data_IF_562824612293
#
_entry.id   IF_562824612293
#
_cell.length_a   1.000
_cell.length_b   1.000
_cell.length_c   1.000
_cell.angle_alpha   90.00
_cell.angle_beta   90.00
_cell.angle_gamma   90.00
#
_symmetry.space_group_name_H-M   'P 1'
#
loop_
_entity.id
_entity.type
_entity.pdbx_description
1 polymer ?
#
# COMPACT_ATOMS: atom_id res chain seq x y z
N UNK A 1 -30.60 51.98 15.33
CA UNK A 1 -29.36 51.99 14.86
C UNK A 1 -27.96 51.64 15.41
N UNK A 2 -27.41 52.09 16.73
CA UNK A 2 -26.49 52.17 17.41
C UNK A 2 -25.96 50.27 18.14
N UNK A 3 -27.69 50.04 18.52
CA UNK A 3 -27.69 48.49 19.07
C UNK A 3 -27.39 47.59 18.02
N UNK A 4 -27.86 48.04 16.43
CA UNK A 4 -27.75 46.95 15.48
C UNK A 4 -26.33 47.00 15.02
N UNK A 5 -25.80 48.00 15.10
CA UNK A 5 -24.22 47.75 14.89
C UNK A 5 -22.98 47.29 15.76
N UNK A 6 -23.54 47.39 17.15
CA UNK A 6 -23.01 46.50 18.04
C UNK A 6 -23.32 45.05 18.00
N UNK A 7 -24.15 44.82 17.73
CA UNK A 7 -24.71 42.91 17.63
C UNK A 7 -24.13 42.63 16.09
N UNK A 8 -24.09 43.73 15.32
CA UNK A 8 -23.42 43.10 13.83
C UNK A 8 -21.75 42.70 13.81
N UNK A 9 -21.26 43.75 14.71
CA UNK A 9 -19.58 43.57 15.20
C UNK A 9 -19.30 42.55 16.25
N UNK A 10 -20.35 42.52 16.98
CA UNK A 10 -19.80 41.27 18.18
C UNK A 10 -20.68 40.08 16.92
N UNK A 11 -21.25 39.61 16.16
CA UNK A 11 -21.23 39.00 15.30
C UNK A 11 -19.81 38.41 14.70
N UNK A 12 -19.24 39.20 14.00
CA UNK A 12 -17.62 39.86 12.66
C UNK A 12 -17.13 39.04 14.01
N UNK A 13 -16.72 39.43 15.35
CA UNK A 13 -15.59 38.90 16.13
C UNK A 13 -16.16 37.55 16.16
N UNK A 14 -17.07 37.11 16.31
CA UNK A 14 -17.32 36.07 16.87
C UNK A 14 -16.97 34.60 15.79
N UNK A 15 -16.95 35.31 14.15
CA UNK A 15 -16.86 34.07 13.10
C UNK A 15 -14.98 34.41 13.10
N UNK A 16 -13.95 35.35 13.46
CA UNK A 16 -13.21 35.51 13.42
C UNK A 16 -12.72 34.70 14.59
N UNK A 17 -12.60 34.29 15.65
CA UNK A 17 -12.42 33.38 16.65
C UNK A 17 -12.32 31.66 16.13
N UNK A 18 -12.98 31.77 15.14
CA UNK A 18 -12.99 30.34 14.46
C UNK A 18 -11.88 29.54 14.38
N UNK A 19 -11.71 28.87 15.24
CA UNK A 19 -10.86 27.71 16.06
C UNK A 19 -9.93 27.06 14.63
N UNK A 20 -8.47 27.52 14.53
CA UNK A 20 -7.77 27.16 13.89
C UNK A 20 -7.01 25.70 14.41
N UNK A 21 -7.48 24.68 14.18
CA UNK A 21 -7.20 23.49 14.93
C UNK A 21 -6.51 22.58 13.93
N UNK A 22 -5.12 23.07 14.24
CA UNK A 22 -3.51 22.06 13.50
C UNK A 22 -3.80 21.20 13.60
N UNK A 23 -4.33 20.66 12.52
CA UNK A 23 -4.16 19.22 11.87
C UNK A 23 -2.62 18.24 12.25
N UNK A 24 -2.58 17.56 13.30
CA UNK A 24 -0.69 16.94 13.11
C UNK A 24 -1.14 15.87 11.66
N UNK A 25 -0.36 16.28 10.48
CA UNK A 25 -0.55 15.48 9.32
C UNK A 25 0.87 14.21 9.39
N UNK A 26 1.42 14.13 9.91
CA UNK A 26 2.72 13.50 9.94
C UNK A 26 2.37 12.24 10.55
N UNK A 27 3.34 11.41 10.07
CA UNK A 27 3.64 10.06 10.41
C UNK A 27 4.59 9.78 11.45
N UNK A 28 4.45 8.51 12.39
CA UNK A 28 4.87 8.27 13.57
C UNK A 28 4.97 9.02 14.51
N UNK A 29 4.20 9.85 14.76
CA UNK A 29 4.46 11.15 15.60
C UNK A 29 4.78 11.12 16.69
N UNK A 30 5.15 9.62 17.31
CA UNK A 30 6.05 8.73 18.67
C UNK A 30 7.39 9.11 18.44
N UNK A 31 7.43 8.65 17.16
CA UNK A 31 9.51 8.32 17.08
C UNK A 31 10.40 9.54 17.87
N UNK A 32 11.42 8.77 18.96
CA UNK A 32 12.23 9.57 19.34
C UNK A 32 13.24 9.55 17.90
N UNK A 33 13.95 11.41 18.13
CA UNK A 33 15.07 10.69 17.11
C UNK A 33 16.26 10.35 17.67
N UNK A 34 17.29 9.26 17.24
CA UNK A 34 18.25 8.52 17.79
C UNK A 34 17.80 7.67 18.18
N UNK A 35 16.47 7.29 18.37
CA UNK A 35 16.51 5.43 18.93
C UNK A 35 16.51 5.01 18.39
N UNK A 36 16.98 3.60 18.26
CA UNK A 36 17.35 2.11 17.73
C UNK A 36 15.84 1.53 17.97
N UNK A 37 15.29 1.26 17.23
CA UNK A 37 14.01 0.41 17.20
C UNK A 37 14.00 -1.10 17.05
N UNK A 38 13.96 -1.95 17.61
CA UNK A 38 14.39 -3.35 17.27
C UNK A 38 13.15 -3.64 16.09
N UNK A 39 13.84 -3.96 15.12
CA UNK A 39 12.87 -4.50 13.75
C UNK A 39 12.80 -6.19 14.03
N UNK A 40 11.96 -6.42 13.98
CA UNK A 40 11.00 -7.80 14.43
C UNK A 40 11.46 -8.53 12.88
N UNK A 41 12.06 -9.80 13.42
CA UNK A 41 12.90 -10.47 12.66
C UNK A 41 11.88 -10.49 11.34
N UNK A 42 12.83 -10.42 10.06
CA UNK A 42 12.01 -10.22 8.72
C UNK A 42 11.33 -11.57 8.19
N UNK A 43 10.20 -11.99 8.11
CA UNK A 43 9.28 -13.04 7.93
C UNK A 43 9.52 -12.96 6.28
N UNK A 44 10.44 -13.88 6.16
CA UNK A 44 10.23 -13.92 4.46
C UNK A 44 8.72 -14.40 4.00
N UNK A 45 8.06 -13.60 3.03
CA UNK A 45 6.77 -13.86 2.45
C UNK A 45 6.89 -15.45 2.13
N UNK A 46 5.77 -16.29 2.61
CA UNK A 46 5.70 -17.65 2.19
C UNK A 46 5.19 -17.52 1.09
N UNK A 47 5.71 -18.42 -0.05
CA UNK A 47 5.48 -19.01 -1.25
C UNK A 47 3.56 -19.76 -0.99
N UNK A 48 2.66 -18.88 -1.96
CA UNK A 48 1.18 -19.77 -2.25
C UNK A 48 0.89 -20.16 -3.83
N UNK A 49 -0.19 -21.28 -3.47
CA UNK A 49 -0.27 -21.61 -4.87
C UNK A 49 -0.86 -20.29 -6.09
N UNK A 50 -0.64 -20.45 -7.41
CA UNK A 50 -0.50 -18.96 -8.12
C UNK A 50 0.22 -18.08 -8.21
N UNK A 51 1.43 -18.00 -7.15
CA UNK A 51 2.05 -17.65 -7.44
C UNK A 51 3.27 -17.18 -8.31
N UNK A 52 3.77 -16.37 -9.42
CA UNK A 52 4.75 -17.14 -10.09
C UNK A 52 6.09 -16.49 -9.55
N UNK A 53 6.97 -17.06 -9.60
CA UNK A 53 8.67 -17.10 -9.17
C UNK A 53 9.23 -16.62 -10.41
N UNK A 54 10.18 -16.31 -10.41
CA UNK A 54 11.22 -15.89 -11.46
C UNK A 54 12.81 -16.43 -10.81
N UNK A 55 13.09 -17.32 -10.66
CA UNK A 55 13.86 -18.44 -10.67
C UNK A 55 15.64 -18.14 -11.61
N UNK A 56 16.79 -17.84 -11.02
CA UNK A 56 18.12 -17.68 -11.60
C UNK A 56 18.63 -18.57 -11.04
N UNK A 57 19.62 -19.25 -12.11
CA UNK A 57 20.16 -20.96 -11.36
C UNK A 57 21.79 -19.66 -11.96
N UNK A 58 22.68 -19.88 -10.90
CA UNK A 58 24.41 -19.31 -11.60
C UNK A 58 25.05 -20.33 -11.20
N UNK A 59 26.11 -21.01 -12.35
CA UNK A 59 27.30 -21.58 -11.70
C UNK A 59 28.44 -21.11 -12.08
N UNK A 60 29.54 -21.27 -11.99
CA UNK A 60 31.02 -20.62 -12.74
C UNK A 60 31.24 -21.84 -14.63
N UNK A 61 30.45 -23.03 -14.44
CA UNK A 61 30.18 -23.65 -15.51
C UNK A 61 28.82 -22.93 -16.62
N UNK A 62 29.32 -22.10 -17.68
CA UNK A 62 28.24 -21.45 -17.96
C UNK A 62 27.35 -22.13 -19.61
N UNK A 63 28.55 -23.64 -19.78
CA UNK A 63 27.78 -24.08 -20.55
C UNK A 63 26.19 -25.70 -19.82
N UNK A 64 26.79 -25.27 -19.00
CA UNK A 64 25.40 -26.38 -17.86
C UNK A 64 24.64 -25.27 -18.02
N UNK A 65 24.53 -24.70 -17.73
CA UNK A 65 23.34 -23.22 -17.63
C UNK A 65 22.01 -23.18 -18.29
N UNK A 66 22.46 -23.16 -19.96
CA UNK A 66 21.33 -22.59 -20.92
C UNK A 66 20.45 -23.93 -20.78
N UNK A 67 20.32 -25.38 -19.92
CA UNK A 67 19.41 -25.81 -19.93
C UNK A 67 18.37 -25.32 -18.65
N UNK A 68 18.78 -25.24 -17.81
CA UNK A 68 18.18 -24.82 -16.53
C UNK A 68 17.78 -23.12 -16.11
N UNK A 69 18.38 -22.22 -17.12
CA UNK A 69 17.73 -20.94 -17.10
C UNK A 69 16.89 -21.02 -18.91
N UNK A 70 16.19 -21.48 -19.21
CA UNK A 70 15.49 -21.58 -19.90
C UNK A 70 14.27 -20.60 -19.91
N UNK A 71 15.14 -19.44 -21.01
CA UNK A 71 13.71 -18.32 -21.46
C UNK A 71 12.85 -19.00 -22.56
N UNK A 72 11.89 -19.64 -22.59
CA UNK A 72 10.98 -19.59 -23.50
C UNK A 72 11.17 -18.53 -24.59
N UNK A 73 11.42 -19.12 -26.29
CA UNK A 73 11.49 -18.07 -26.78
C UNK A 73 10.61 -17.16 -27.39
N UNK A 74 10.03 -15.87 -26.95
CA UNK A 74 8.98 -14.96 -26.98
C UNK A 74 8.94 -14.98 -28.78
N UNK A 75 7.92 -15.75 -29.20
CA UNK A 75 7.88 -15.29 -31.11
C UNK A 75 6.79 -13.53 -31.11
N UNK A 76 7.93 -12.91 -30.84
CA UNK A 76 7.60 -11.41 -31.31
C UNK A 76 7.66 -10.27 -30.14
N UNK A 77 9.05 -9.48 -30.66
CA UNK A 77 9.16 -8.15 -30.29
C UNK A 77 9.78 -7.81 -28.43
N UNK A 78 11.03 -7.65 -28.98
CA UNK A 78 11.62 -7.06 -27.97
C UNK A 78 11.18 -6.97 -27.12
N UNK A 79 11.21 -7.37 -25.55
CA UNK A 79 11.09 -7.12 -24.70
C UNK A 79 11.65 -8.82 -23.66
N UNK A 80 12.54 -8.41 -22.34
CA UNK A 80 13.31 -9.62 -21.88
C UNK A 80 11.58 -10.12 -21.15
N UNK A 81 11.41 -11.12 -20.99
CA UNK A 81 10.28 -11.56 -19.91
C UNK A 81 10.83 -12.91 -19.41
N UNK A 82 11.62 -12.50 -18.46
CA UNK A 82 11.85 -13.21 -17.71
C UNK A 82 10.97 -14.51 -17.50
N UNK A 83 10.91 -15.76 -17.59
CA UNK A 83 10.21 -17.18 -17.51
C UNK A 83 9.78 -17.46 -16.05
N UNK A 84 8.88 -16.53 -15.46
CA UNK A 84 8.51 -17.35 -14.12
C UNK A 84 7.87 -18.90 -13.75
N UNK A 85 8.22 -19.38 -12.98
CA UNK A 85 8.04 -20.67 -12.93
C UNK A 85 6.37 -20.20 -12.13
N UNK A 86 4.76 -20.96 -12.32
CA UNK A 86 4.06 -20.67 -11.70
C UNK A 86 3.77 -22.01 -11.19
N UNK A 87 3.74 -21.64 -9.40
CA UNK A 87 3.26 -22.53 -8.33
C UNK A 87 1.92 -23.04 -8.77
N UNK A 88 1.58 -24.12 -9.09
CA UNK A 88 0.39 -25.36 -9.41
C UNK A 88 -0.68 -24.90 -8.03
N UNK A 89 -1.72 -25.52 -8.49
CA UNK A 89 -2.76 -26.12 -7.46
C UNK A 89 -2.32 -26.97 -6.22
N UNK A 90 -1.10 -27.83 -6.80
CA UNK A 90 -1.06 -28.80 -5.64
C UNK A 90 -0.12 -28.23 -4.86
N UNK A 91 1.03 -26.90 -5.26
CA UNK A 91 1.95 -26.14 -4.47
C UNK A 91 3.19 -26.77 -4.92
N UNK A 92 3.13 -26.89 -6.47
CA UNK A 92 4.62 -27.25 -6.66
C UNK A 92 5.07 -26.29 -7.86
N UNK A 93 6.32 -25.95 -8.04
CA UNK A 93 6.77 -25.57 -9.33
C UNK A 93 7.25 -27.10 -10.34
N UNK A 94 7.73 -26.65 -11.54
CA UNK A 94 8.53 -27.68 -12.70
C UNK A 94 9.65 -26.95 -12.85
N UNK A 95 10.88 -27.29 -12.18
CA UNK A 95 12.35 -26.72 -13.03
C UNK A 95 12.47 -28.14 -13.55
N UNK A 96 13.60 -27.33 -15.34
CA UNK A 96 13.77 -28.46 -16.10
C UNK A 96 14.90 -29.28 -15.59
N UNK A 97 15.10 -30.21 -15.67
CA UNK A 97 15.84 -31.83 -15.37
C UNK A 97 15.22 -31.96 -13.84
N UNK A 98 15.10 -30.88 -12.78
CA UNK A 98 14.62 -31.32 -11.47
C UNK A 98 13.27 -31.69 -11.60
N UNK A 99 12.42 -31.96 -12.11
CA UNK A 99 11.02 -32.36 -12.17
C UNK A 99 10.22 -31.22 -11.28
N UNK A 100 9.45 -31.77 -10.74
CA UNK A 100 8.67 -31.03 -9.47
C UNK A 100 8.81 -30.96 -8.04
N UNK A 101 9.26 -29.80 -8.02
CA UNK A 101 9.51 -28.90 -6.31
C UNK A 101 8.47 -28.56 -5.89
N UNK A 102 8.04 -28.72 -4.27
CA UNK A 102 7.40 -27.99 -3.72
C UNK A 102 8.11 -26.76 -3.32
N UNK A 103 6.60 -25.62 -3.88
CA UNK A 103 7.61 -24.54 -3.34
C UNK A 103 6.22 -24.13 -2.36
N UNK A 104 4.92 -24.09 -2.51
CA UNK A 104 4.21 -23.51 -1.90
C UNK A 104 4.36 -24.17 -0.11
N UNK A 105 4.13 -23.02 0.66
CA UNK A 105 4.32 -23.20 2.30
C UNK A 105 5.90 -22.85 2.59
N UNK A 106 6.62 -22.92 1.50
CA UNK A 106 8.49 -22.25 1.85
C UNK A 106 8.04 -21.02 1.95
N UNK A 107 9.35 -20.79 2.63
CA UNK A 107 9.67 -18.84 1.68
C UNK A 107 11.25 -19.24 1.24
N UNK A 108 11.19 -18.14 0.40
CA UNK A 108 12.59 -18.27 -0.48
C UNK A 108 13.91 -18.91 0.32
N UNK A 109 13.96 -18.36 1.19
CA UNK A 109 15.05 -19.36 2.12
C UNK A 109 15.38 -20.84 1.63
N UNK A 110 13.95 -21.51 2.40
CA UNK A 110 14.22 -22.95 2.64
C UNK A 110 13.64 -23.48 0.76
N UNK A 111 12.68 -22.89 -0.21
CA UNK A 111 13.02 -22.91 -1.41
C UNK A 111 13.90 -23.36 -2.56
N UNK A 112 15.29 -22.09 -1.67
CA UNK A 112 16.70 -22.05 -2.38
C UNK A 112 17.06 -23.12 -1.86
N UNK A 113 16.71 -23.61 -1.09
CA UNK A 113 18.47 -24.31 -0.20
C UNK A 113 17.81 -26.28 -0.24
N UNK A 114 16.23 -25.76 -1.11
CA UNK A 114 15.50 -27.52 -1.69
C UNK A 114 16.32 -27.61 -2.93
N UNK A 115 16.13 -26.17 -4.24
CA UNK A 115 16.52 -26.49 -5.39
C UNK A 115 18.44 -26.77 -5.63
N UNK A 116 18.69 -25.76 -4.81
CA UNK A 116 20.02 -26.14 -4.58
C UNK A 116 20.36 -27.50 -4.17
N UNK A 117 20.40 -27.86 -3.15
CA UNK A 117 20.61 -29.67 -3.09
C UNK A 117 20.39 -30.51 -3.42
N UNK A 118 19.25 -30.33 -4.64
CA UNK A 118 19.03 -31.17 -6.10
C UNK A 118 20.26 -30.64 -7.06
N UNK A 119 20.47 -29.23 -7.38
CA UNK A 119 21.07 -28.90 -8.30
C UNK A 119 22.82 -29.60 -8.31
N UNK A 120 23.12 -29.69 -6.99
CA UNK A 120 24.86 -30.53 -6.80
C UNK A 120 25.14 -31.32 -7.54
N UNK A 121 24.06 -32.21 -7.67
CA UNK A 121 24.92 -33.71 -8.46
C UNK A 121 25.45 -33.58 -10.17
N UNK A 122 24.51 -32.02 -10.54
CA UNK A 122 24.35 -31.89 -12.15
C UNK A 122 25.47 -30.26 -11.95
N UNK A 123 25.33 -29.69 -11.01
CA UNK A 123 26.04 -28.17 -11.47
C UNK A 123 27.08 -27.99 -10.08
N UNK A 124 28.62 -27.85 -10.47
CA UNK A 124 29.51 -27.17 -9.59
C UNK A 124 29.21 -25.80 -8.81
N UNK A 125 28.79 -26.28 -7.59
CA UNK A 125 28.72 -24.22 -7.01
C UNK A 125 27.60 -23.87 -6.77
N UNK A 126 26.27 -24.27 -7.66
CA UNK A 126 25.05 -23.62 -7.67
C UNK A 126 24.43 -22.36 -6.87
N UNK A 127 24.45 -21.50 -7.34
CA UNK A 127 23.37 -20.16 -6.72
C UNK A 127 22.25 -20.30 -7.12
N UNK A 128 21.47 -19.94 -6.45
CA UNK A 128 19.84 -19.92 -6.73
C UNK A 128 19.33 -18.44 -6.32
N UNK A 129 19.36 -17.84 -7.02
CA UNK A 129 18.41 -16.49 -6.93
C UNK A 129 17.18 -16.57 -7.10
N UNK A 130 15.83 -16.32 -6.01
CA UNK A 130 14.28 -15.96 -6.29
C UNK A 130 13.76 -15.31 -5.63
N UNK A 131 12.85 -14.77 -6.69
CA UNK A 131 12.54 -13.57 -6.33
C UNK A 131 10.74 -13.71 -7.01
N UNK A 132 9.40 -12.97 -6.21
CA UNK A 132 8.25 -13.15 -7.24
C UNK A 132 8.25 -12.29 -8.50
N UNK A 133 7.70 -12.19 -9.15
CA UNK A 133 7.60 -12.05 -10.96
C UNK A 133 6.29 -10.95 -10.80
N UNK A 134 5.26 -12.02 -10.02
CA UNK A 134 3.80 -11.25 -10.31
C UNK A 134 3.29 -10.50 -9.04
N UNK A 135 4.52 -9.82 -7.49
CA UNK A 135 4.20 -9.34 -6.56
C UNK A 135 3.36 -8.15 -6.62
N UNK A 136 2.03 -8.07 -6.67
CA UNK A 136 1.03 -7.09 -6.44
C UNK A 136 0.39 -6.65 -5.20
N UNK A 137 -0.13 -5.47 -5.46
CA UNK A 137 -0.91 -5.18 -4.12
C UNK A 137 -1.55 -3.88 -4.41
N UNK A 138 -2.52 -3.45 -3.80
CA UNK A 138 -3.55 -2.96 -4.38
C UNK A 138 -3.67 -1.68 -3.02
N UNK A 139 -4.06 -0.01 -3.56
CA UNK A 139 -3.73 0.79 -2.62
C UNK A 139 -5.25 1.51 -2.91
N UNK A 140 -6.31 2.05 -2.31
CA UNK A 140 -7.32 2.47 -2.21
C UNK A 140 -7.41 3.56 -1.48
N UNK A 141 -8.71 4.21 -1.66
CA UNK A 141 -9.13 5.56 -0.80
C UNK A 141 -8.58 6.85 -0.83
N UNK A 142 -8.51 7.28 0.14
CA UNK A 142 -7.24 8.76 0.24
C UNK A 142 -6.19 8.95 0.39
N UNK A 143 -5.93 8.49 -1.42
CA UNK A 143 -4.13 8.34 -1.61
C UNK A 143 -4.30 9.19 -2.88
N UNK A 144 -3.47 9.79 -3.48
CA UNK A 144 -3.42 10.62 -4.23
C UNK A 144 -3.31 9.99 -6.31
N UNK A 145 -2.90 8.31 -5.76
CA UNK A 145 -3.49 7.76 -6.98
C UNK A 145 -3.96 5.94 -6.54
N UNK A 146 -4.81 5.98 -6.20
CA UNK A 146 -5.14 4.92 -6.09
C UNK A 146 -4.85 3.92 -7.19
N UNK A 147 -4.77 2.71 -7.00
CA UNK A 147 -4.77 1.34 -8.04
C UNK A 147 -3.89 0.02 -7.53
N UNK A 148 -3.89 -0.84 -8.43
CA UNK A 148 -2.79 -1.63 -8.28
C UNK A 148 -1.65 -1.67 -8.73
N UNK A 149 -0.83 -1.81 -7.96
CA UNK A 149 0.73 -1.84 -7.87
C UNK A 149 1.14 -2.97 -8.66
N UNK A 150 2.61 -3.08 -9.18
CA UNK A 150 3.38 -4.38 -8.74
C UNK A 150 4.82 -3.78 -8.22
N UNK A 151 5.03 -4.46 -7.39
CA UNK A 151 6.43 -4.54 -6.87
C UNK A 151 7.36 -5.44 -8.05
N UNK A 152 8.76 -4.64 -7.72
CA UNK A 152 10.31 -5.40 -8.02
C UNK A 152 10.74 -5.78 -7.49
N UNK A 153 10.58 -5.88 -5.98
CA UNK A 153 11.25 -6.02 -4.86
C UNK A 153 10.20 -6.92 -4.10
N UNK A 154 10.93 -7.75 -3.27
CA UNK A 154 9.97 -8.94 -2.10
C UNK A 154 9.89 -8.13 -1.00
N UNK A 155 10.22 -7.40 -0.84
CA UNK A 155 10.24 -6.56 0.46
C UNK A 155 9.59 -4.99 0.49
N UNK A 156 8.65 -5.43 0.08
CA UNK A 156 7.54 -3.89 0.29
C UNK A 156 6.75 -3.69 1.99
N UNK A 157 7.15 -2.34 1.76
CA UNK A 157 6.82 -2.12 3.41
C UNK A 157 5.12 -1.09 3.11
N UNK A 158 4.36 -1.57 4.19
CA UNK A 158 3.10 -0.35 4.15
C UNK A 158 3.85 1.36 3.68
N UNK A 159 4.62 1.55 3.92
CA UNK A 159 4.90 3.10 4.35
C UNK A 159 5.42 3.51 2.47
N UNK A 160 6.17 2.25 1.57
CA UNK A 160 6.18 2.68 0.37
C UNK A 160 5.70 2.15 -0.21
N UNK A 161 4.53 1.27 0.05
CA UNK A 161 3.31 1.10 -1.10
C UNK A 161 2.71 2.29 -0.76
N UNK A 162 2.27 3.02 0.11
CA UNK A 162 1.92 4.41 0.26
C UNK A 162 2.43 5.64 -0.66
N UNK A 163 3.89 5.78 -0.38
CA UNK A 163 5.03 6.36 -1.47
C UNK A 163 4.60 6.34 -2.67
N UNK A 164 4.33 4.70 -3.26
CA UNK A 164 4.43 4.62 -4.65
C UNK A 164 2.99 5.44 -5.24
N UNK A 165 1.86 4.96 -4.43
CA UNK A 165 0.54 5.57 -4.46
C UNK A 165 0.73 6.94 -4.25
N UNK A 166 1.56 7.88 -4.35
CA UNK A 166 2.19 9.41 -4.17
C UNK A 166 1.35 9.82 -3.11
N UNK A 167 1.46 9.20 -1.62
CA UNK A 167 1.05 9.54 -0.70
C UNK A 167 -0.16 10.27 -0.12
N UNK A 168 -0.70 9.56 0.79
CA UNK A 168 -1.72 10.03 1.50
C UNK A 168 -2.55 11.75 1.10
N UNK A 169 -3.85 12.06 0.83
CA UNK A 169 -4.25 13.26 0.77
C UNK A 169 -4.63 13.58 2.30
N UNK A 170 -4.68 15.15 2.02
CA UNK A 170 -4.83 15.86 3.26
C UNK A 170 -6.41 15.41 4.27
N UNK A 171 -6.97 14.66 3.07
CA UNK A 171 -8.42 14.29 3.83
C UNK A 171 -8.52 12.71 4.39
N UNK A 172 -7.24 12.24 4.40
CA UNK A 172 -7.01 10.91 4.72
C UNK A 172 -6.76 11.18 6.09
N UNK A 173 -7.52 9.52 6.87
CA UNK A 173 -7.43 9.30 8.60
C UNK A 173 -6.23 8.56 8.73
N UNK A 174 -4.88 8.98 9.12
CA UNK A 174 -4.16 8.62 9.29
C UNK A 174 -4.07 7.63 10.66
N UNK A 175 -4.88 7.56 11.30
CA UNK A 175 -5.38 6.44 12.45
C UNK A 175 -6.25 5.25 12.09
N UNK A 176 -6.47 5.17 11.19
CA UNK A 176 -7.27 3.99 10.09
C UNK A 176 -7.00 3.77 9.14
N UNK A 177 -5.94 3.23 8.60
CA UNK A 177 -5.92 2.43 7.56
C UNK A 177 -6.06 0.69 7.85
N UNK A 178 -6.86 0.56 6.82
CA UNK A 178 -6.57 -0.90 6.81
C UNK A 178 -5.71 -1.68 5.80
N UNK A 179 -5.80 -3.31 6.47
CA UNK A 179 -4.58 -3.61 5.82
C UNK A 179 -5.38 -5.14 5.64
N UNK A 180 -5.86 -5.57 4.43
CA UNK A 180 -6.29 -6.75 3.89
C UNK A 180 -5.94 -8.09 3.49
N UNK A 181 -5.80 -8.89 3.84
CA UNK A 181 -4.88 -9.99 3.71
C UNK A 181 -5.64 -11.28 3.25
N UNK A 182 -5.28 -11.62 2.16
CA UNK A 182 -5.81 -12.97 2.24
C UNK A 182 -4.98 -14.20 2.16
N UNK A 183 -5.34 -15.15 3.08
CA UNK A 183 -4.49 -16.35 3.68
C UNK A 183 -5.38 -17.46 3.43
N UNK A 184 -4.86 -18.31 2.30
CA UNK A 184 -5.63 -19.71 1.96
C UNK A 184 -7.41 -19.51 1.74
N UNK A 185 -8.10 -19.61 2.41
CA UNK A 185 -9.88 -19.71 2.53
C UNK A 185 -10.19 -18.08 3.88
N UNK A 186 -9.22 -17.84 4.36
CA UNK A 186 -9.71 -16.85 5.16
C UNK A 186 -8.94 -15.16 4.67
N UNK A 187 -9.61 -14.45 5.35
CA UNK A 187 -9.35 -12.63 5.46
C UNK A 187 -9.24 -12.19 6.41
N UNK A 188 -7.82 -11.60 6.64
CA UNK A 188 -7.70 -11.02 8.04
C UNK A 188 -7.56 -9.76 7.35
N UNK A 189 -7.99 -8.49 8.43
CA UNK A 189 -8.10 -7.12 8.53
C UNK A 189 -7.61 -6.46 9.70
N UNK A 190 -6.52 -6.02 9.12
CA UNK A 190 -5.84 -5.10 10.61
C UNK A 190 -6.25 -3.69 10.40
N UNK A 191 -6.25 -3.05 11.44
CA UNK A 191 -6.74 -1.39 11.27
C UNK A 191 -4.91 -0.92 11.87
N UNK A 192 -4.60 -0.15 11.22
CA UNK A 192 -3.41 0.36 11.12
C UNK A 192 -3.61 1.86 11.48
N UNK A 193 -2.67 2.54 12.76
CA UNK A 193 -2.57 3.52 12.97
C UNK A 193 -1.01 4.03 12.86
N UNK A 194 -0.88 4.83 11.90
CA UNK A 194 0.13 4.77 10.41
C UNK A 194 1.29 6.22 11.42
N UNK A 195 0.38 7.23 12.41
CA UNK A 195 0.85 7.56 12.98
C UNK A 195 2.11 7.34 14.04
N UNK A 196 1.50 5.79 14.36
CA UNK A 196 2.52 5.68 15.66
C UNK A 196 3.36 4.67 15.09
N UNK A 197 4.77 4.51 15.89
CA UNK A 197 5.96 4.02 15.78
C UNK A 197 5.91 2.00 15.97
N UNK A 198 4.86 1.94 16.43
CA UNK A 198 4.63 0.39 16.89
C UNK A 198 4.30 -0.21 15.47
N UNK A 199 4.14 0.71 14.77
CA UNK A 199 3.68 0.10 12.90
C UNK A 199 5.01 -0.66 12.44
N UNK A 200 5.98 -0.18 12.83
CA UNK A 200 7.30 -1.04 12.70
C UNK A 200 7.80 -2.24 13.04
N UNK A 201 7.04 -2.11 13.87
CA UNK A 201 7.24 -3.94 14.67
C UNK A 201 6.44 -5.08 14.34
N UNK A 202 4.91 -4.52 13.54
CA UNK A 202 4.03 -5.59 13.20
C UNK A 202 4.41 -6.56 12.01
N UNK A 203 4.10 -7.73 12.36
CA UNK A 203 4.47 -8.82 11.35
C UNK A 203 3.85 -8.27 9.85
N UNK A 204 2.61 -7.38 10.12
CA UNK A 204 2.11 -7.32 8.76
C UNK A 204 2.59 -5.86 8.19
N UNK A 205 3.54 -5.26 8.70
CA UNK A 205 4.24 -4.43 8.12
C UNK A 205 5.01 -4.20 6.99
N UNK A 206 4.91 -5.09 6.65
CA UNK A 206 6.06 -6.09 5.01
C UNK A 206 4.61 -6.49 4.34
N UNK A 207 4.27 -5.97 3.03
CA UNK A 207 2.81 -6.62 2.55
C UNK A 207 3.63 -7.78 1.88
N UNK A 208 2.61 -7.82 1.63
CA UNK A 208 2.63 -9.81 0.77
C UNK A 208 1.64 -9.59 -0.69
N UNK A 209 2.20 -10.45 -1.73
CA UNK A 209 1.05 -10.35 -2.68
C UNK A 209 -0.20 -10.77 -2.83
N UNK A 210 -1.05 -9.72 -2.76
CA UNK A 210 -2.56 -9.68 -3.01
C UNK A 210 -2.93 -8.45 -2.00
N UNK A 211 -2.10 -8.26 -1.30
CA UNK A 211 -2.66 -6.92 -0.19
C UNK A 211 -3.42 -5.82 -1.04
N UNK A 212 -4.51 -5.73 0.08
CA UNK A 212 -5.56 -4.49 -0.43
C UNK A 212 -4.71 -3.75 1.13
N UNK A 213 -4.11 -2.46 0.31
CA UNK A 213 -4.69 -1.04 1.65
C UNK A 213 -5.72 -0.42 1.43
N UNK A 214 -6.07 -0.25 2.25
CA UNK A 214 -7.61 0.75 1.89
C UNK A 214 -7.62 1.90 3.21
N UNK A 215 -7.07 3.35 2.43
CA UNK A 215 -7.45 3.93 3.38
C UNK A 215 -8.79 5.27 3.37
N UNK A 216 -9.05 5.32 5.13
CA UNK A 216 -10.40 5.86 4.79
C UNK A 216 -10.31 7.32 4.57
N UNK A 217 -11.52 8.23 4.68
CA UNK A 217 -11.76 9.54 4.54
C UNK A 217 -11.75 9.86 5.89
N UNK A 218 -11.28 11.36 5.76
CA UNK A 218 -11.31 12.05 7.32
C UNK A 218 -12.88 12.65 7.22
N UNK A 219 -13.69 12.59 8.25
CA UNK A 219 -15.10 13.55 8.41
C UNK A 219 -15.25 14.84 8.11
N UNK A 220 -14.35 15.46 7.66
CA UNK A 220 -14.52 16.85 6.68
C UNK A 220 -14.50 16.46 5.29
N UNK A 221 -14.27 15.58 4.78
CA UNK A 221 -14.57 15.15 3.26
C UNK A 221 -15.99 14.39 3.27
N UNK A 222 -16.26 13.76 4.46
CA UNK A 222 -17.32 13.00 4.46
C UNK A 222 -18.67 14.23 4.65
N UNK A 223 -18.19 15.16 5.16
CA UNK A 223 -19.33 16.52 6.05
C UNK A 223 -19.27 17.23 4.70
N UNK A 224 -18.13 17.99 4.12
CA UNK A 224 -17.76 18.47 2.77
C UNK A 224 -18.47 18.05 1.26
N UNK A 225 -19.24 16.27 1.68
CA UNK A 225 -19.96 16.10 0.37
C UNK A 225 -21.32 16.52 0.88
N UNK A 226 -22.07 16.74 1.84
CA UNK A 226 -23.15 17.10 2.50
C UNK A 226 -24.00 18.37 1.68
N UNK A 227 -25.05 18.13 1.07
CA UNK A 227 -25.82 19.19 0.07
C UNK A 227 -26.02 20.12 1.07
N UNK A 228 -26.32 20.27 2.28
CA UNK A 228 -26.64 21.63 3.50
C UNK A 228 -25.05 22.28 3.21
N UNK A 229 -24.00 21.92 3.41
CA UNK A 229 -22.87 22.91 3.28
C UNK A 229 -22.76 23.45 1.94
N UNK A 230 -22.81 22.75 0.65
CA UNK A 230 -22.79 23.44 -0.42
C UNK A 230 -23.80 24.66 -1.15
N UNK A 231 -24.91 24.53 0.26
CA UNK A 231 -26.47 25.19 -0.25
C UNK A 231 -25.73 26.57 1.02
N UNK A 232 -25.26 26.34 1.54
CA UNK A 232 -25.34 27.46 2.75
C UNK A 232 -24.82 28.52 2.31
N UNK A 233 -23.67 28.64 1.27
CA UNK A 233 -23.69 30.26 1.00
C UNK A 233 -24.48 31.04 -0.31
N UNK A 234 -24.90 30.06 -0.59
CA UNK A 234 -25.84 30.66 -1.77
C UNK A 234 -27.31 31.31 -0.79
N UNK A 235 -28.23 30.41 0.14
CA UNK A 235 -28.94 30.42 0.88
C UNK A 235 -28.83 32.15 1.90
N UNK A 236 -27.26 32.02 2.58
CA UNK A 236 -26.36 33.15 3.57
C UNK A 236 -26.43 34.66 2.52
N UNK A 237 -26.32 34.55 1.10
CA UNK A 237 -26.40 35.24 0.26
C UNK A 237 -27.86 36.23 -0.26
N UNK A 238 -28.92 34.75 -0.07
CA UNK A 238 -30.47 35.51 -0.40
C UNK A 238 -30.80 36.26 0.73
N UNK A 239 -30.75 35.43 1.52
CA UNK A 239 -31.35 36.37 3.19
C UNK A 239 -30.24 37.59 3.05
N UNK A 240 -29.34 38.13 3.04
CA UNK A 240 -28.48 39.21 3.27
C UNK A 240 -29.14 40.25 2.00
N UNK A 241 -29.50 39.59 0.35
CA UNK A 241 -30.28 40.69 -0.20
C UNK A 241 -31.69 41.08 0.31
N UNK A 242 -31.82 40.38 0.92
CA UNK A 242 -33.64 40.64 0.83
C UNK A 242 -33.38 41.50 2.38
N UNK A 243 -32.37 41.82 2.99
CA UNK A 243 -32.10 42.63 4.63
C UNK A 243 -32.10 43.66 3.93
N UNK A 244 -31.31 43.75 2.82
CA UNK A 244 -30.65 44.96 1.83
C UNK A 244 -31.95 45.82 1.56
N UNK A 245 -32.71 45.13 0.65
CA UNK A 245 -33.67 45.15 -0.08
C UNK A 245 -35.18 45.93 0.80
N UNK A 246 -35.31 45.16 2.51
CA UNK A 246 -35.95 46.55 3.37
C UNK A 246 -35.74 47.18 3.52
N UNK A 247 -34.46 47.59 3.86
CA UNK A 247 -34.02 48.29 4.65
C UNK A 247 -33.78 49.54 3.73
N UNK A 248 -33.50 49.14 2.31
CA UNK A 248 -33.85 50.63 1.33
C UNK A 248 -35.51 50.61 0.82
N UNK A 249 -35.77 49.76 1.03
CA UNK A 249 -37.53 50.34 0.94
C UNK A 249 -38.49 51.17 2.19
N UNK A 250 -37.49 50.96 3.36
CA UNK A 250 -38.05 51.55 4.53
C UNK A 250 -37.07 53.20 4.48
N UNK A 251 -36.45 53.28 3.69
CA UNK A 251 -36.09 54.80 3.59
C UNK A 251 -36.99 55.60 2.95
#
# INVERSE_FOLDING_TARGET
MKLIYRVSLLCMIAVLVSCNTKRKIYYLQDLSVGQQTEINAYSDPIIKSGDQLSIQIHSPNTESLLVYNFTAPNQGGGGQVGTGYLVDANGNIALPKLGLIKAAGLNFVQLRDSITKRLIPFLKDPAVNIKFQNFKYTVLGEVTRPGMFTGTDNDITILQAIGNAGDLTINAHRHTVLLIRQTNNERMVWRIDLTKQGLLKEPFYRLQSGDVIYVEPNKTRMNNSSVFLQLWPTVSSTITLLIVLINNFNK
#
